data_IF_095364142427
#
_entry.id   IF_095364142427
#
_cell.length_a   1.000
_cell.length_b   1.000
_cell.length_c   1.000
_cell.angle_alpha   90.00
_cell.angle_beta   90.00
_cell.angle_gamma   90.00
#
_symmetry.space_group_name_H-M   'P 1'
#
loop_
_entity.id
_entity.type
_entity.pdbx_description
1 polymer ?
#
# COMPACT_ATOMS: atom_id res chain seq x y z
N UNK A 1 11.43 32.97 9.98
CA UNK A 1 11.57 31.39 9.61
C UNK A 1 12.45 32.01 8.02
N UNK A 2 13.36 31.61 7.72
CA UNK A 2 14.21 32.48 6.76
C UNK A 2 14.11 30.36 5.89
N UNK A 3 13.51 30.91 4.65
CA UNK A 3 13.29 29.46 3.69
C UNK A 3 15.38 29.24 2.67
N UNK A 4 15.97 28.78 2.99
CA UNK A 4 17.29 28.13 2.08
C UNK A 4 17.19 28.00 1.12
N UNK A 5 16.37 26.84 0.63
CA UNK A 5 15.94 26.41 -0.78
C UNK A 5 14.88 26.06 -0.96
N UNK A 6 14.28 26.71 -1.86
CA UNK A 6 13.02 26.57 -3.17
C UNK A 6 13.06 25.39 -4.49
N UNK A 7 12.28 24.43 -4.55
CA UNK A 7 12.23 23.48 -5.64
C UNK A 7 10.97 23.14 -5.31
N UNK A 8 9.97 23.34 -6.62
CA UNK A 8 8.57 23.06 -6.95
C UNK A 8 8.79 21.63 -7.42
N UNK A 9 8.10 20.63 -6.27
CA UNK A 9 7.76 19.29 -7.23
C UNK A 9 6.34 19.25 -7.84
N UNK A 10 6.31 19.18 -8.59
CA UNK A 10 4.95 19.36 -9.62
C UNK A 10 3.24 20.48 -9.04
N UNK A 11 2.46 20.69 -10.02
CA UNK A 11 1.26 21.52 -9.53
C UNK A 11 -0.13 20.65 -9.12
N UNK A 12 0.74 19.06 -8.17
CA UNK A 12 -0.09 17.76 -7.77
C UNK A 12 0.41 17.24 -6.58
N UNK A 13 1.31 18.15 -6.10
CA UNK A 13 1.88 17.29 -4.91
C UNK A 13 1.93 17.93 -3.78
N UNK A 14 2.19 17.47 -2.88
CA UNK A 14 2.05 18.49 -1.48
C UNK A 14 3.17 19.34 -1.50
N UNK A 15 3.05 20.97 -1.36
CA UNK A 15 3.78 21.89 -1.99
C UNK A 15 4.97 21.89 -1.05
N UNK A 16 6.64 21.75 -1.55
CA UNK A 16 7.77 21.58 -1.16
C UNK A 16 7.96 23.47 -1.23
N UNK A 17 7.77 24.16 -0.19
CA UNK A 17 8.14 25.67 0.11
C UNK A 17 9.98 25.33 0.63
N UNK A 18 10.65 24.46 1.01
CA UNK A 18 11.97 24.84 1.57
C UNK A 18 12.58 24.18 2.45
N UNK A 19 13.61 24.25 2.83
CA UNK A 19 14.53 24.04 4.04
C UNK A 19 14.49 25.20 4.74
N UNK A 20 14.24 25.01 6.36
CA UNK A 20 14.75 26.15 7.13
C UNK A 20 15.76 25.19 8.81
N UNK A 21 15.95 26.27 9.36
CA UNK A 21 16.75 25.76 10.60
C UNK A 21 16.03 26.21 11.73
N UNK A 22 16.41 25.00 12.62
CA UNK A 22 16.09 25.74 13.78
C UNK A 22 17.18 26.53 14.53
N UNK A 23 16.98 27.45 15.21
CA UNK A 23 18.32 28.96 15.37
C UNK A 23 18.56 28.02 16.74
N UNK A 24 17.73 27.49 17.86
CA UNK A 24 18.00 26.93 19.03
C UNK A 24 19.55 25.46 18.72
N UNK A 25 18.41 24.24 17.89
CA UNK A 25 19.09 22.94 17.74
C UNK A 25 20.08 22.91 17.09
N UNK A 26 20.15 23.83 16.03
CA UNK A 26 20.37 23.63 14.63
C UNK A 26 20.01 22.78 13.81
N UNK A 27 18.63 21.93 14.10
CA UNK A 27 18.26 21.38 13.16
C UNK A 27 17.75 21.71 11.52
N UNK A 28 18.00 20.93 10.89
CA UNK A 28 17.74 21.48 9.24
C UNK A 28 16.02 21.09 9.65
N UNK A 29 15.25 21.29 8.89
CA UNK A 29 13.33 21.61 8.99
C UNK A 29 12.83 21.57 7.97
N UNK A 30 11.73 20.80 7.08
CA UNK A 30 11.56 20.92 6.00
C UNK A 30 10.17 21.55 6.26
N UNK A 31 10.20 22.33 5.53
CA UNK A 31 8.96 23.26 5.33
C UNK A 31 8.09 23.00 3.78
N UNK A 32 6.77 22.33 4.29
CA UNK A 32 5.61 21.53 3.63
C UNK A 32 4.28 21.98 3.70
N UNK A 33 3.60 21.80 2.28
CA UNK A 33 1.64 22.10 2.63
C UNK A 33 1.47 21.91 3.94
N UNK A 34 0.58 22.07 4.28
CA UNK A 34 -0.33 21.31 5.89
C UNK A 34 -0.98 20.95 5.02
N UNK A 35 -1.21 19.12 5.80
CA UNK A 35 -2.38 18.46 5.04
C UNK A 35 -2.92 18.40 5.82
N UNK A 36 -3.98 18.85 6.05
CA UNK A 36 -5.53 18.79 7.07
C UNK A 36 -5.79 17.97 7.39
N UNK A 37 -5.84 17.07 6.48
CA UNK A 37 -6.65 15.67 7.42
C UNK A 37 -5.38 14.91 7.93
N UNK A 38 -4.41 14.77 8.21
CA UNK A 38 -3.19 13.83 8.84
C UNK A 38 -2.37 13.12 7.63
N UNK A 39 -2.34 11.72 8.43
CA UNK A 39 -1.95 10.46 7.40
C UNK A 39 -3.40 9.76 7.18
N UNK A 40 -3.40 9.19 6.29
CA UNK A 40 -4.35 8.03 5.45
C UNK A 40 -4.66 6.85 6.68
N UNK A 41 -3.44 6.59 7.50
CA UNK A 41 -3.98 5.16 8.75
C UNK A 41 -4.33 6.30 9.72
N UNK A 42 -4.31 7.54 10.40
CA UNK A 42 -5.06 8.25 11.44
C UNK A 42 -6.25 8.58 10.73
N UNK A 43 -6.94 9.27 9.37
CA UNK A 43 -7.77 9.45 8.78
C UNK A 43 -8.75 7.55 8.70
N UNK A 44 -8.30 6.85 8.65
CA UNK A 44 -8.93 5.75 8.46
C UNK A 44 -9.25 5.36 9.94
N UNK A 45 -8.82 5.25 10.66
CA UNK A 45 -9.11 4.97 12.41
C UNK A 45 -10.15 5.88 12.54
N UNK A 46 -10.25 7.32 12.37
CA UNK A 46 -11.39 7.88 12.58
C UNK A 46 -12.31 8.00 11.51
N UNK A 47 -12.64 7.49 10.32
CA UNK A 47 -13.30 7.78 8.94
C UNK A 47 -14.01 6.28 8.14
N UNK A 48 -13.50 5.25 8.54
CA UNK A 48 -13.15 4.01 7.77
C UNK A 48 -15.02 3.65 7.33
N UNK A 49 -15.85 4.24 8.20
CA UNK A 49 -17.20 3.51 7.90
C UNK A 49 -17.81 4.60 6.98
N UNK A 50 -16.90 5.68 6.65
CA UNK A 50 -17.89 6.74 5.79
C UNK A 50 -17.11 6.68 4.07
N UNK A 51 -16.02 5.66 4.57
CA UNK A 51 -15.38 5.53 3.08
C UNK A 51 -15.71 4.56 2.08
N UNK A 52 -16.74 4.88 1.37
CA UNK A 52 -17.23 3.61 0.31
C UNK A 52 -15.97 3.19 -0.94
N UNK A 53 -16.19 1.98 -1.32
CA UNK A 53 -14.88 1.58 -2.10
C UNK A 53 -14.12 2.32 -3.29
N UNK A 54 -15.50 3.08 -4.08
CA UNK A 54 -15.08 3.80 -4.84
C UNK A 54 -14.27 4.72 -4.54
N UNK A 55 -13.87 5.65 -3.11
CA UNK A 55 -13.40 6.76 -2.99
C UNK A 55 -11.59 5.60 -2.09
N UNK A 56 -11.90 4.18 -1.72
CA UNK A 56 -10.58 3.80 -1.98
C UNK A 56 -9.64 3.53 -2.91
N UNK A 57 -10.67 3.26 -3.86
CA UNK A 57 -9.78 3.23 -5.32
C UNK A 57 -9.82 4.40 -5.58
N UNK A 58 -10.07 5.42 -5.44
CA UNK A 58 -9.74 6.89 -5.88
C UNK A 58 -8.43 6.84 -5.23
N UNK A 59 -8.34 7.06 -3.81
CA UNK A 59 -6.91 6.60 -3.21
C UNK A 59 -6.06 5.71 -3.32
N UNK A 60 -5.94 4.84 -3.79
CA UNK A 60 -5.11 3.46 -4.43
C UNK A 60 -4.59 4.31 -5.74
N UNK A 61 -5.56 5.24 -6.72
CA UNK A 61 -4.94 6.08 -7.56
C UNK A 61 -4.31 6.67 -7.48
N UNK A 62 -4.31 7.35 -6.73
CA UNK A 62 -3.29 9.14 -6.86
C UNK A 62 -2.50 8.27 -6.04
N UNK A 63 -2.15 7.35 -5.17
CA UNK A 63 -0.95 6.92 -4.40
C UNK A 63 -0.38 5.89 -5.12
N UNK A 64 -0.41 5.19 -6.13
CA UNK A 64 -0.14 4.38 -7.23
C UNK A 64 0.33 5.33 -8.35
N UNK A 65 0.05 6.22 -8.63
CA UNK A 65 0.55 7.32 -9.46
C UNK A 65 1.90 8.27 -9.35
N UNK A 66 2.01 8.34 -7.65
CA UNK A 66 2.94 9.51 -7.30
C UNK A 66 3.96 8.16 -7.20
N UNK A 67 3.88 6.89 -6.81
CA UNK A 67 4.81 5.94 -6.75
C UNK A 67 5.33 5.73 -7.91
N UNK A 68 4.32 5.45 -9.01
CA UNK A 68 5.19 5.30 -10.82
C UNK A 68 5.89 6.56 -10.65
N UNK A 69 5.48 7.51 -10.80
CA UNK A 69 6.30 8.78 -10.99
C UNK A 69 7.79 8.56 -10.57
N UNK A 70 8.34 7.64 -9.11
CA UNK A 70 9.10 7.41 -8.52
C UNK A 70 9.92 6.58 -9.14
N UNK A 71 9.37 5.39 -9.30
CA UNK A 71 10.14 4.27 -10.09
C UNK A 71 10.36 4.62 -11.68
N UNK A 72 9.51 5.54 -12.46
CA UNK A 72 10.12 5.24 -13.44
C UNK A 72 11.26 6.39 -13.45
N UNK A 73 11.46 7.25 -11.92
CA UNK A 73 13.25 7.90 -12.23
C UNK A 73 13.94 6.90 -11.58
N UNK A 74 13.51 5.49 -11.39
CA UNK A 74 14.49 4.74 -10.81
C UNK A 74 14.70 5.05 -8.81
N UNK A 75 14.11 5.73 -8.41
CA UNK A 75 13.62 5.70 -7.05
C UNK A 75 12.90 5.19 -6.31
N UNK A 76 13.52 4.66 -5.30
CA UNK A 76 12.38 3.30 -4.30
C UNK A 76 12.22 4.31 -3.43
N UNK A 77 10.60 4.29 -2.83
CA UNK A 77 10.46 5.27 -1.37
C UNK A 77 11.06 4.72 -0.10
N UNK A 78 11.49 3.22 -0.47
CA UNK A 78 11.97 2.59 1.29
C UNK A 78 11.25 2.49 2.50
N UNK A 79 10.95 3.31 2.79
CA UNK A 79 9.48 3.50 4.14
C UNK A 79 7.87 3.70 3.54
N UNK A 80 7.70 3.39 2.65
CA UNK A 80 6.28 3.31 1.93
C UNK A 80 5.16 2.85 2.89
N UNK A 81 4.40 3.17 3.69
CA UNK A 81 3.50 2.80 4.53
C UNK A 81 2.21 3.83 4.47
N UNK A 82 1.03 3.66 4.90
CA UNK A 82 -0.41 4.35 5.34
C UNK A 82 0.25 5.95 6.50
N UNK A 83 1.26 5.82 6.93
CA UNK A 83 1.52 6.93 7.63
C UNK A 83 2.22 7.60 7.03
N UNK A 84 2.90 7.50 5.96
CA UNK A 84 3.56 8.31 5.05
C UNK A 84 2.59 9.12 3.61
N UNK A 85 1.87 8.42 3.95
CA UNK A 85 0.50 8.90 2.94
C UNK A 85 -0.04 10.14 3.42
N UNK A 86 -0.21 11.41 3.25
CA UNK A 86 -0.43 12.24 3.85
C UNK A 86 -2.06 12.70 3.14
N UNK A 87 -2.89 13.08 3.56
CA UNK A 87 -4.13 13.51 3.14
C UNK A 87 -4.55 15.08 3.54
N UNK A 88 -5.04 15.88 2.16
CA UNK A 88 -5.24 17.62 2.02
C UNK A 88 -6.66 17.25 1.42
N UNK A 89 -7.47 17.77 1.81
CA UNK A 89 -9.27 17.55 1.04
C UNK A 89 -9.41 16.63 0.78
N UNK A 90 -8.88 15.17 1.27
CA UNK A 90 -9.04 13.57 1.00
C UNK A 90 -8.36 13.36 -0.19
N UNK A 91 -7.51 14.34 -0.77
CA UNK A 91 -6.71 13.72 -1.87
C UNK A 91 -5.10 13.00 -0.62
N UNK A 92 -4.72 12.09 -1.26
CA UNK A 92 -3.47 11.35 -0.80
C UNK A 92 -2.40 12.18 -1.39
N UNK A 93 -1.32 12.58 -0.68
CA UNK A 93 -0.20 13.16 -1.59
C UNK A 93 1.15 11.73 -0.49
N UNK A 94 1.83 10.99 -1.35
CA UNK A 94 3.40 10.36 -0.69
C UNK A 94 4.39 11.05 -0.19
N UNK A 95 4.68 11.50 0.99
CA UNK A 95 5.42 12.12 1.75
C UNK A 95 6.74 11.42 2.20
N UNK A 96 7.56 12.34 3.18
CA UNK A 96 8.53 11.72 3.72
C UNK A 96 9.70 10.85 2.66
N UNK A 97 10.56 11.46 2.06
CA UNK A 97 11.42 10.50 1.09
C UNK A 97 13.06 10.68 2.20
N UNK A 98 13.08 10.67 2.92
CA UNK A 98 14.05 11.12 3.91
C UNK A 98 15.07 9.77 3.75
N UNK A 99 14.62 8.42 3.24
CA UNK A 99 15.10 7.58 3.22
C UNK A 99 15.25 7.12 1.43
N UNK A 100 13.94 7.66 0.98
CA UNK A 100 14.23 7.32 -0.98
C UNK A 100 15.23 7.94 -1.46
N UNK A 101 15.57 6.74 -2.56
CA UNK A 101 16.97 6.71 -4.02
C UNK A 101 16.96 5.75 -4.60
N UNK A 102 18.23 5.47 -5.33
CA UNK A 102 18.28 4.75 -6.05
C UNK A 102 18.28 3.29 -5.66
N UNK A 103 17.32 2.37 -6.07
CA UNK A 103 17.76 0.96 -6.12
C UNK A 103 19.45 0.63 -5.83
N UNK A 104 19.76 -0.55 -5.10
CA UNK A 104 20.62 -0.92 -4.72
C UNK A 104 22.12 -0.09 -3.95
N UNK A 105 21.73 0.81 -3.37
CA UNK A 105 22.09 1.77 -2.28
C UNK A 105 22.02 0.33 -1.30
N UNK A 106 23.14 -0.67 -1.03
CA UNK A 106 22.81 -1.49 0.10
C UNK A 106 23.17 -1.13 1.57
N UNK A 107 21.89 -0.37 2.46
CA UNK A 107 21.96 -0.55 3.36
C UNK A 107 21.91 -1.80 4.17
N UNK A 108 22.97 -2.47 4.65
CA UNK A 108 23.10 -3.40 5.76
C UNK A 108 21.73 -3.86 6.66
N UNK A 109 21.13 -2.49 7.10
CA UNK A 109 20.28 -2.26 7.79
C UNK A 109 19.00 -2.12 7.15
N UNK A 110 17.96 -2.50 7.68
CA UNK A 110 16.32 -2.65 7.25
C UNK A 110 16.05 -1.79 8.08
N UNK A 111 15.36 -0.54 7.73
CA UNK A 111 14.74 0.25 8.59
C UNK A 111 13.27 0.60 8.16
N UNK A 112 11.90 0.38 8.59
CA UNK A 112 10.84 0.71 8.34
C UNK A 112 9.92 0.20 9.47
N UNK A 113 8.48 0.03 8.94
CA UNK A 113 7.43 -0.48 10.12
C UNK A 113 7.29 -1.99 9.46
N UNK A 114 7.76 -2.74 10.45
CA UNK A 114 7.54 -4.75 10.41
C UNK A 114 6.89 -4.91 8.73
N UNK A 115 5.27 -4.81 9.15
CA UNK A 115 4.29 -5.19 8.68
C UNK A 115 4.81 -4.57 7.07
N UNK A 116 5.09 -3.65 6.85
CA UNK A 116 5.12 -3.19 5.26
C UNK A 116 6.36 -3.60 4.67
N UNK A 117 7.25 -4.17 5.52
CA UNK A 117 8.38 -4.80 5.09
C UNK A 117 8.75 -5.61 4.10
N UNK A 118 9.10 -5.98 2.81
CA UNK A 118 8.85 -7.14 1.67
C UNK A 118 9.89 -8.23 2.08
N UNK A 119 9.10 -9.75 2.09
CA UNK A 119 10.13 -10.75 2.77
C UNK A 119 11.69 -10.35 2.11
N UNK A 120 11.86 -9.99 1.31
CA UNK A 120 13.21 -10.41 0.61
C UNK A 120 14.47 -9.16 1.20
N UNK A 121 13.18 -8.16 1.75
CA UNK A 121 14.11 -6.99 3.14
C UNK A 121 14.18 -7.27 3.73
N UNK A 122 13.17 -8.27 4.58
CA UNK A 122 13.61 -8.88 5.59
C UNK A 122 14.97 -10.00 5.57
N UNK A 123 15.11 -10.54 4.50
CA UNK A 123 16.29 -11.35 4.26
C UNK A 123 17.73 -10.48 4.10
N UNK A 124 17.30 -8.74 3.91
CA UNK A 124 18.62 -8.28 3.79
C UNK A 124 19.19 -8.23 2.26
N UNK A 125 18.49 -8.76 1.34
CA UNK A 125 18.46 -8.56 -0.45
C UNK A 125 18.54 -6.91 -0.65
N UNK A 126 18.89 -7.02 -1.61
CA UNK A 126 18.48 -5.13 -2.26
C UNK A 126 17.69 -4.85 -2.52
N UNK A 127 17.10 -3.48 -1.64
CA UNK A 127 15.49 -3.02 -2.01
C UNK A 127 15.96 -2.74 -3.48
N UNK A 128 14.57 -2.84 -3.93
CA UNK A 128 14.28 -2.97 -5.31
C UNK A 128 12.62 -2.22 -5.27
N UNK A 129 11.96 -1.47 -6.44
CA UNK A 129 10.79 -1.11 -6.48
C UNK A 129 9.95 -2.08 -6.32
N UNK A 130 10.03 -3.33 -6.56
CA UNK A 130 8.85 -4.42 -6.09
C UNK A 130 8.56 -4.57 -4.73
N UNK A 131 9.92 -4.05 -3.60
CA UNK A 131 9.12 -3.78 -2.02
C UNK A 131 8.65 -3.13 -1.93
N UNK A 132 8.51 -1.84 -2.33
CA UNK A 132 7.05 -0.64 -2.31
C UNK A 132 6.13 -1.42 -2.85
N UNK A 133 6.02 -2.18 -4.36
CA UNK A 133 4.70 -2.83 -4.65
C UNK A 133 4.17 -3.83 -3.48
N UNK A 134 4.94 -4.29 -2.62
CA UNK A 134 5.07 -5.17 -1.24
C UNK A 134 4.18 -4.47 -0.21
N UNK A 135 4.64 -3.20 -0.14
CA UNK A 135 3.78 -2.11 0.89
C UNK A 135 3.15 -1.24 0.52
N UNK A 136 2.51 -2.03 -1.38
CA UNK A 136 1.53 -0.86 -1.27
C UNK A 136 0.06 -2.82 -1.57
N UNK A 137 0.63 -3.60 -1.65
CA UNK A 137 -0.98 -4.55 -1.46
C UNK A 137 -0.72 -4.41 0.18
N UNK A 138 -0.16 -4.39 0.83
CA UNK A 138 -0.54 -4.23 2.31
C UNK A 138 -0.90 -3.12 2.56
N UNK A 139 -0.78 -1.98 2.56
CA UNK A 139 -2.01 -0.59 2.52
C UNK A 139 -3.00 -1.39 1.80
N UNK A 140 -3.46 -1.97 0.76
CA UNK A 140 -4.19 -2.01 0.54
C UNK A 140 -5.78 -3.39 1.31
N UNK A 141 -4.79 -4.28 2.22
CA UNK A 141 -5.67 -4.68 3.20
C UNK A 141 -6.07 -3.68 4.32
N UNK A 142 -5.37 -2.33 4.58
CA UNK A 142 -5.51 -1.39 5.56
C UNK A 142 -6.51 -0.92 5.25
N UNK A 143 -6.76 -0.47 3.49
CA UNK A 143 -8.02 -0.19 3.12
C UNK A 143 -9.41 -0.91 3.12
N UNK A 144 -9.24 -2.31 3.22
CA UNK A 144 -9.92 -3.33 3.38
C UNK A 144 -10.50 -2.93 4.57
N UNK A 145 -9.86 -3.71 5.90
CA UNK A 145 -10.08 -3.59 7.31
C UNK A 145 -10.29 -2.47 8.10
N UNK A 146 -9.79 -1.23 7.55
CA UNK A 146 -9.70 -0.35 7.95
C UNK A 146 -8.42 -0.49 9.17
N UNK A 147 -8.11 -1.28 9.78
CA UNK A 147 -7.53 -1.90 11.04
C UNK A 147 -5.83 -1.53 10.25
N UNK A 148 -4.81 -1.82 11.11
CA UNK A 148 -3.19 -2.22 11.03
C UNK A 148 -3.25 -3.64 10.92
N UNK A 149 -1.97 -3.83 9.49
CA UNK A 149 -1.94 -4.97 9.14
C UNK A 149 -1.24 -5.98 10.52
N UNK A 150 -2.07 -7.13 10.43
CA UNK A 150 -1.89 -7.72 11.31
C UNK A 150 -2.49 -7.45 12.61
N UNK A 151 -3.32 -6.90 13.06
CA UNK A 151 -4.42 -6.03 14.03
C UNK A 151 -4.51 -7.22 15.12
N UNK A 152 -4.58 -8.79 14.68
CA UNK A 152 -4.84 -9.84 15.34
C UNK A 152 -3.19 -10.80 15.82
N UNK A 153 -2.19 -10.31 15.47
CA UNK A 153 -1.25 -11.34 15.73
C UNK A 153 -0.94 -11.10 16.80
N UNK A 154 -0.75 -11.44 18.07
CA UNK A 154 -0.04 -11.08 19.30
C UNK A 154 1.44 -11.53 19.82
N UNK A 155 2.06 -12.15 18.37
CA UNK A 155 3.41 -12.70 18.32
C UNK A 155 4.61 -11.10 18.52
N UNK A 156 5.11 -11.51 18.90
CA UNK A 156 6.33 -10.54 19.00
C UNK A 156 7.09 -10.12 17.21
N UNK A 157 7.84 -9.16 17.32
CA UNK A 157 8.20 -8.94 15.68
C UNK A 157 9.36 -10.12 15.13
N UNK A 158 9.99 -10.96 15.83
CA UNK A 158 10.53 -11.95 14.95
C UNK A 158 9.78 -13.25 14.39
N UNK A 159 8.96 -13.36 15.43
CA UNK A 159 7.47 -14.49 15.21
C UNK A 159 7.37 -13.69 14.32
N UNK A 160 6.44 -12.51 13.83
CA UNK A 160 6.13 -11.49 12.89
C UNK A 160 7.09 -11.88 11.44
N UNK A 161 8.35 -12.03 11.54
CA UNK A 161 8.79 -12.10 10.48
C UNK A 161 9.09 -13.02 9.85
N UNK A 162 9.73 -14.10 10.67
CA UNK A 162 9.44 -15.89 10.28
C UNK A 162 8.55 -15.92 9.73
N UNK A 163 7.16 -15.75 9.84
CA UNK A 163 5.83 -15.65 9.55
C UNK A 163 5.70 -15.32 8.28
N UNK A 164 5.87 -13.89 8.23
CA UNK A 164 5.81 -12.98 6.61
C UNK A 164 6.96 -14.11 5.89
N UNK A 165 7.97 -14.17 5.89
CA UNK A 165 9.07 -14.94 5.56
C UNK A 165 8.33 -16.75 5.13
N UNK A 166 7.88 -17.24 5.60
CA UNK A 166 7.07 -18.33 5.63
C UNK A 166 5.63 -18.42 5.02
N UNK A 167 4.89 -16.90 4.13
CA UNK A 167 3.89 -16.86 3.55
C UNK A 167 2.45 -16.09 4.30
N UNK A 168 3.04 -16.12 5.48
CA UNK A 168 1.84 -15.11 6.17
C UNK A 168 1.41 -13.93 5.50
N UNK A 169 0.16 -13.32 5.10
CA UNK A 169 -0.39 -12.00 4.91
C UNK A 169 -1.34 -11.65 5.39
N UNK A 170 -1.75 -10.12 5.57
CA UNK A 170 -2.69 -9.53 6.51
C UNK A 170 -3.85 -10.20 5.88
N UNK A 171 -4.58 -10.04 6.85
CA UNK A 171 -6.22 -10.79 6.65
C UNK A 171 -7.04 -9.44 5.24
N UNK A 172 -7.90 -9.52 5.04
CA UNK A 172 -9.05 -8.57 4.13
C UNK A 172 -10.33 -8.45 5.50
N UNK A 173 -11.20 -7.82 4.87
CA UNK A 173 -12.21 -6.98 5.89
C UNK A 173 -13.50 -7.73 5.39
N UNK A 174 -14.59 -8.22 5.92
CA UNK A 174 -15.45 -8.85 5.58
C UNK A 174 -16.16 -8.26 4.47
N UNK A 175 -16.36 -9.10 3.41
CA UNK A 175 -17.11 -8.61 2.22
C UNK A 175 -16.27 -7.92 1.31
N UNK A 176 -15.01 -7.92 1.18
CA UNK A 176 -13.99 -7.82 0.42
C UNK A 176 -14.03 -7.73 -0.75
N UNK A 177 -14.34 -7.84 -2.03
CA UNK A 177 -14.48 -8.14 -3.73
C UNK A 177 -13.20 -8.76 -4.33
N UNK A 178 -13.19 -10.14 -4.40
CA UNK A 178 -12.16 -11.21 -4.71
C UNK A 178 -11.18 -10.43 -5.83
N UNK A 179 -11.80 -9.56 -6.55
CA UNK A 179 -10.83 -9.04 -7.75
C UNK A 179 -9.78 -8.00 -7.11
N UNK A 180 -10.36 -7.71 -5.83
CA UNK A 180 -9.44 -6.73 -4.70
C UNK A 180 -8.56 -7.12 -4.02
N UNK A 181 -8.73 -8.50 -3.30
CA UNK A 181 -7.60 -9.55 -2.68
C UNK A 181 -6.95 -10.07 -3.54
N UNK A 182 -7.45 -10.55 -4.92
CA UNK A 182 -6.38 -10.65 -5.83
C UNK A 182 -5.44 -9.83 -6.45
N UNK A 183 -6.02 -8.54 -6.41
CA UNK A 183 -4.53 -7.58 -7.11
C UNK A 183 -3.80 -7.53 -6.31
N UNK A 184 -4.32 -7.37 -4.67
CA UNK A 184 -3.76 -6.78 -3.78
C UNK A 184 -2.51 -8.34 -3.11
N UNK A 185 -2.66 -9.64 -3.35
CA UNK A 185 -2.23 -10.91 -3.67
C UNK A 185 -1.07 -10.73 -4.34
N UNK A 186 -0.97 -10.33 -5.32
CA UNK A 186 -0.14 -10.37 -6.76
C UNK A 186 0.94 -9.49 -6.70
N UNK A 187 0.18 -8.03 -5.61
CA UNK A 187 1.23 -7.21 -5.11
C UNK A 187 2.38 -7.72 -3.97
N UNK A 188 1.63 -8.66 -2.81
CA UNK A 188 2.36 -9.89 -1.82
C UNK A 188 2.70 -10.59 -1.91
N UNK A 189 3.14 -10.74 -3.20
CA UNK A 189 3.89 -12.23 -3.99
C UNK A 189 5.24 -11.87 -3.16
N UNK A 190 5.73 -13.40 -2.54
CA UNK A 190 6.85 -13.75 -2.07
C UNK A 190 8.05 -13.70 -2.95
N UNK A 191 8.36 -13.77 -4.53
CA UNK A 191 8.83 -13.76 -5.53
C UNK A 191 8.94 -12.15 -5.92
N UNK A 192 9.55 -11.08 -5.58
CA UNK A 192 9.69 -9.56 -5.80
C UNK A 192 9.16 -9.67 -7.68
N UNK A 193 9.70 -10.04 -8.29
CA UNK A 193 9.71 -10.66 -9.96
C UNK A 193 8.33 -10.91 -10.32
N UNK A 194 7.63 -12.08 -9.79
CA UNK A 194 6.20 -11.88 -9.97
C UNK A 194 5.18 -10.75 -9.45
N UNK A 195 5.25 -9.85 -8.83
CA UNK A 195 4.83 -8.47 -8.54
C UNK A 195 4.50 -7.85 -9.87
N UNK A 196 3.89 -6.74 -9.77
CA UNK A 196 3.20 -6.24 -11.08
C UNK A 196 3.83 -4.84 -10.59
N UNK A 197 4.26 -4.40 -12.41
CA UNK A 197 5.22 -2.67 -12.11
C UNK A 197 3.74 -1.79 -11.22
N UNK A 198 4.76 -0.91 -10.71
CA UNK A 198 3.74 0.63 -10.72
C UNK A 198 2.73 0.73 -11.51
N UNK A 199 3.17 0.91 -13.60
CA UNK A 199 2.53 1.22 -14.36
C UNK A 199 1.28 -0.21 -14.32
N UNK A 200 1.68 -1.39 -14.43
CA UNK A 200 0.55 -2.06 -14.55
C UNK A 200 -0.21 -1.87 -13.38
N UNK A 201 -0.01 -1.66 -12.41
CA UNK A 201 -1.21 -1.75 -11.12
C UNK A 201 -1.77 -0.54 -11.21
N UNK A 202 -0.90 0.53 -11.45
CA UNK A 202 -2.02 1.99 -12.28
C UNK A 202 -3.27 1.53 -13.06
N UNK A 203 -2.69 0.64 -14.27
CA UNK A 203 -3.92 0.18 -15.08
C UNK A 203 -4.99 -0.22 -14.49
N UNK A 204 -4.87 -1.42 -13.47
CA UNK A 204 -6.08 -2.37 -13.28
C UNK A 204 -6.46 -1.28 -12.34
N UNK A 205 -6.26 -0.79 -11.14
CA UNK A 205 -6.90 0.25 -10.69
C UNK A 205 -7.61 0.85 -11.39
N UNK A 206 -6.95 1.74 -12.28
CA UNK A 206 -8.35 2.55 -13.22
C UNK A 206 -9.27 1.65 -14.06
N UNK A 207 -9.12 0.56 -14.06
CA UNK A 207 -9.74 -0.17 -14.59
C UNK A 207 -11.16 -0.64 -13.65
N UNK A 208 -10.64 -0.74 -12.25
CA UNK A 208 -11.74 -0.81 -11.18
C UNK A 208 -12.55 0.26 -10.94
N UNK A 209 -12.10 1.83 -11.00
CA UNK A 209 -12.58 3.13 -11.05
C UNK A 209 -13.14 2.85 -12.08
N UNK A 210 -12.83 2.45 -13.40
CA UNK A 210 -14.11 2.89 -14.26
C UNK A 210 -15.08 2.12 -14.19
N UNK A 211 -15.26 0.53 -14.17
CA UNK A 211 -15.84 0.00 -14.02
C UNK A 211 -17.15 0.51 -12.86
N UNK A 212 -16.77 0.83 -11.69
CA UNK A 212 -17.48 1.83 -10.50
C UNK A 212 -18.24 3.07 -11.27
N UNK A 213 -17.26 4.05 -11.91
CA UNK A 213 -17.91 4.91 -12.14
C UNK A 213 -18.67 4.86 -13.63
N UNK A 214 -18.95 3.42 -13.81
CA UNK A 214 -20.03 2.95 -14.84
C UNK A 214 -19.20 3.67 -16.49
N UNK A 215 -18.07 4.32 -16.55
CA UNK A 215 -17.08 4.33 -17.67
C UNK A 215 -17.17 3.40 -18.58
N UNK A 216 -17.17 2.24 -18.11
CA UNK A 216 -17.05 0.86 -18.82
C UNK A 216 -18.23 0.19 -18.68
N UNK A 217 -19.28 -0.43 -19.47
CA UNK A 217 -20.49 -0.74 -19.26
C UNK A 217 -21.17 -1.91 -19.40
N UNK A 218 -19.68 -3.04 -19.54
CA UNK A 218 -19.85 -4.37 -20.50
C UNK A 218 -20.23 -5.46 -19.21
N UNK A 219 -20.47 -6.70 -19.54
CA UNK A 219 -21.34 -7.25 -18.48
C UNK A 219 -20.19 -7.79 -17.10
N UNK A 220 -19.00 -7.99 -17.88
CA UNK A 220 -17.62 -7.91 -16.84
C UNK A 220 -17.75 -6.48 -15.48
N UNK A 221 -18.07 -5.43 -16.34
CA UNK A 221 -17.91 -3.99 -15.50
C UNK A 221 -19.45 -4.22 -14.26
N UNK A 222 -20.12 -4.72 -15.06
CA UNK A 222 -21.24 -4.37 -14.70
C UNK A 222 -21.43 -5.76 -13.15
N UNK A 223 -20.62 -7.23 -13.42
CA UNK A 223 -20.77 -7.80 -12.13
C UNK A 223 -19.46 -7.24 -11.30
N UNK A 224 -18.34 -6.67 -11.69
CA UNK A 224 -17.01 -6.04 -11.08
C UNK A 224 -18.17 -5.36 -9.71
N UNK A 225 -18.27 -4.00 -10.33
CA UNK A 225 -19.12 -3.26 -10.17
C UNK A 225 -19.91 -3.53 -8.67
N UNK A 226 -21.02 -4.74 -8.99
CA UNK A 226 -21.93 -5.35 -8.17
C UNK A 226 -21.52 -6.04 -7.41
N UNK A 227 -20.19 -6.39 -7.33
CA UNK A 227 -19.44 -6.95 -5.72
C UNK A 227 -19.05 -5.78 -4.99
N UNK A 228 -18.38 -5.00 -5.45
CA UNK A 228 -18.12 -3.53 -4.83
C UNK A 228 -19.42 -2.78 -4.08
N UNK A 229 -20.86 -2.42 -5.00
CA UNK A 229 -21.61 -2.08 -4.25
C UNK A 229 -22.03 -3.42 -3.23
N UNK A 230 -21.96 -4.12 -3.09
CA UNK A 230 -22.40 -5.51 -2.26
C UNK A 230 -21.47 -5.24 -1.02
N UNK A 231 -20.14 -4.96 -1.12
CA UNK A 231 -19.03 -4.76 -0.11
C UNK A 231 -19.21 -3.40 0.51
N UNK A 232 -19.66 -2.49 0.33
CA UNK A 232 -20.09 -1.16 0.23
C UNK A 232 -20.83 -1.23 1.53
N UNK A 233 -21.59 -2.53 1.76
CA UNK A 233 -23.31 -2.66 2.59
C UNK A 233 -22.46 -3.23 4.11
N UNK A 234 -21.11 -3.46 3.99
CA UNK A 234 -20.46 -4.39 4.96
C UNK A 234 -19.26 -3.74 5.64
N UNK A 235 -19.51 -2.53 5.10
CA UNK A 235 -18.27 -1.34 5.77
C UNK A 235 -18.74 -1.22 7.74
N UNK A 236 -20.26 -0.36 7.63
CA UNK A 236 -20.70 -0.36 8.74
C UNK A 236 -20.60 -1.54 10.42
N UNK A 237 -20.80 -2.94 9.48
CA UNK A 237 -20.22 -4.13 10.05
C UNK A 237 -18.75 -4.37 10.63
N UNK A 238 -17.60 -4.07 9.63
CA UNK A 238 -16.46 -3.77 10.15
C UNK A 238 -16.01 -3.00 11.22
N UNK A 239 -16.65 -1.56 11.42
CA UNK A 239 -16.27 -1.02 12.49
C UNK A 239 -16.62 -1.59 13.79
N UNK A 240 -17.23 -2.53 13.96
CA UNK A 240 -17.39 -3.11 15.43
C UNK A 240 -16.02 -3.46 16.04
N UNK A 241 -15.40 -4.26 15.24
CA UNK A 241 -14.12 -4.61 15.29
C UNK A 241 -13.12 -3.80 16.40
N UNK A 242 -13.35 -2.28 15.31
CA UNK A 242 -12.02 -1.36 15.58
C UNK A 242 -11.95 -1.37 17.42
N UNK A 243 -12.92 -0.65 17.54
CA UNK A 243 -13.22 -0.21 19.23
C UNK A 243 -12.22 -1.19 20.38
N UNK A 244 -11.92 -2.06 19.93
CA UNK A 244 -11.24 -3.31 20.74
C UNK A 244 -9.78 -3.23 20.83
N UNK A 245 -9.06 -2.46 19.98
CA UNK A 245 -7.84 -3.02 19.85
C UNK A 245 -6.74 -1.24 19.63
N UNK A 246 -7.09 -0.93 20.37
CA UNK A 246 -6.00 0.42 20.49
C UNK A 246 -5.21 0.33 21.46
N UNK A 247 -3.99 -0.49 20.94
CA UNK A 247 -2.49 -0.11 21.06
C UNK A 247 -0.97 -0.85 20.22
N UNK A 248 -0.83 -0.73 19.01
CA UNK A 248 0.54 -1.37 18.31
C UNK A 248 1.13 -0.14 17.91
N UNK A 249 2.29 0.08 18.29
CA UNK A 249 3.75 0.33 17.88
C UNK A 249 4.23 0.42 16.54
N UNK A 250 3.28 1.58 15.70
CA UNK A 250 3.39 1.41 14.41
C UNK A 250 4.61 2.69 14.00
N UNK A 251 5.80 2.73 14.54
CA UNK A 251 6.67 3.84 14.53
C UNK A 251 8.08 3.22 13.40
N UNK A 252 8.06 3.90 12.30
CA UNK A 252 9.77 2.98 11.84
C UNK A 252 10.84 3.45 12.67
N UNK A 253 11.18 1.89 12.47
CA UNK A 253 12.65 1.75 13.25
C UNK A 253 13.65 0.64 12.48
N UNK A 254 14.61 0.80 13.22
CA UNK A 254 15.95 -0.41 12.61
C UNK A 254 15.32 -1.23 12.65
N UNK A 255 15.03 -2.67 11.99
CA UNK A 255 14.99 -3.99 12.35
C UNK A 255 16.28 -5.08 12.00
N UNK A 256 16.08 -5.74 13.41
CA UNK A 256 17.74 -6.63 12.99
C UNK A 256 16.96 -8.48 13.26
N UNK A 257 16.80 -9.23 12.02
CA UNK A 257 16.73 -10.47 11.93
C UNK A 257 17.97 -11.07 11.71
N UNK A 258 17.88 -12.33 12.69
CA UNK A 258 18.86 -13.22 12.12
C UNK A 258 18.03 -14.48 11.65
N UNK A 259 18.82 -15.54 10.68
CA UNK A 259 18.17 -16.71 10.57
C UNK A 259 16.80 -17.07 9.98
N UNK A 260 15.94 -15.75 8.93
CA UNK A 260 14.96 -15.90 8.52
C UNK A 260 15.07 -16.86 7.31
N UNK A 261 14.07 -17.66 7.08
CA UNK A 261 13.74 -18.63 5.89
C UNK A 261 13.60 -18.05 4.91
N UNK A 262 14.01 -18.70 3.68
CA UNK A 262 13.59 -18.46 2.51
C UNK A 262 12.18 -18.09 1.92
N UNK A 263 12.01 -16.41 1.51
CA UNK A 263 10.52 -16.06 1.51
C UNK A 263 9.66 -17.29 0.40
N UNK A 264 8.70 -17.82 0.94
CA UNK A 264 7.43 -18.60 0.71
C UNK A 264 6.04 -17.88 0.27
N UNK A 265 5.51 -18.46 -0.37
CA UNK A 265 3.84 -18.41 -0.46
C UNK A 265 3.35 -19.34 0.45
N UNK A 266 2.15 -18.72 1.18
CA UNK A 266 2.13 -20.23 1.90
C UNK A 266 0.66 -20.94 0.80
N UNK A 267 0.46 -22.30 0.72
CA UNK A 267 -0.39 -22.89 0.11
C UNK A 267 -1.74 -22.33 0.27
N UNK A 268 -2.09 -21.47 1.16
CA UNK A 268 -3.28 -21.29 1.20
C UNK A 268 -3.43 -19.96 0.00
N UNK A 269 -2.46 -19.55 -0.16
CA UNK A 269 -2.21 -17.79 -1.31
C UNK A 269 -2.28 -19.22 -2.64
N UNK A 270 -1.58 -19.93 -2.58
CA UNK A 270 -1.63 -20.40 -4.26
C UNK A 270 -3.03 -21.21 -4.42
N UNK A 271 -3.93 -21.54 -3.25
CA UNK A 271 -5.46 -21.90 -4.28
C UNK A 271 -6.04 -20.59 -4.64
N UNK A 272 -5.41 -19.51 -4.23
CA UNK A 272 -6.22 -17.82 -5.28
C UNK A 272 -5.48 -17.86 -6.67
N UNK A 273 -4.95 -18.59 -6.61
CA UNK A 273 -3.86 -18.01 -8.04
C UNK A 273 -3.86 -18.93 -8.55
N UNK A 274 -3.70 -20.48 -8.05
CA UNK A 274 -3.70 -21.71 -9.06
C UNK A 274 -5.40 -22.34 -9.21
N UNK A 275 -6.31 -21.43 -8.55
CA UNK A 275 -7.92 -22.13 -8.79
C UNK A 275 -8.36 -21.96 -9.90
N UNK A 276 -7.37 -20.93 -10.89
CA UNK A 276 -8.16 -20.61 -11.98
C UNK A 276 -9.61 -19.69 -12.13
N UNK A 277 -9.88 -19.79 -10.76
CA UNK A 277 -11.71 -19.24 -10.79
C UNK A 277 -11.59 -17.42 -10.64
N UNK A 278 -10.49 -16.54 -10.17
CA UNK A 278 -10.61 -15.26 -10.56
C UNK A 278 -8.77 -14.88 -10.84
N UNK A 279 -8.37 -14.91 -12.21
CA UNK A 279 -7.07 -14.39 -12.50
C UNK A 279 -7.49 -13.01 -13.30
N UNK A 280 -6.70 -11.98 -13.10
CA UNK A 280 -5.93 -10.62 -13.39
C UNK A 280 -4.94 -10.83 -14.67
N UNK A 281 -5.53 -11.66 -15.45
CA UNK A 281 -4.65 -11.93 -16.34
C UNK A 281 -3.85 -10.45 -17.18
N UNK A 282 -2.98 -9.74 -17.50
CA UNK A 282 -2.69 -8.52 -18.40
C UNK A 282 -2.63 -9.11 -19.57
N UNK A 283 -3.37 -8.45 -20.78
CA UNK A 283 -3.18 -9.18 -22.18
C UNK A 283 -1.83 -8.25 -22.72
N UNK A 284 -1.30 -8.89 -23.85
CA UNK A 284 -0.79 -7.59 -24.54
C UNK A 284 -1.25 -6.39 -25.45
N UNK A 285 -2.42 -6.22 -25.26
CA UNK A 285 -3.06 -5.22 -25.31
C UNK A 285 -3.01 -4.19 -24.15
N UNK A 286 -2.56 -4.36 -23.07
CA UNK A 286 -2.62 -3.88 -21.45
C UNK A 286 -4.20 -3.63 -21.24
N UNK A 287 -5.11 -4.79 -21.54
CA UNK A 287 -6.11 -4.84 -20.92
C UNK A 287 -6.26 -5.88 -19.62
N UNK A 288 -7.32 -5.69 -18.79
CA UNK A 288 -7.33 -6.74 -17.79
C UNK A 288 -7.98 -7.72 -17.92
N UNK A 289 -8.04 -8.67 -17.84
CA UNK A 289 -8.81 -9.94 -18.26
C UNK A 289 -8.59 -10.72 -17.12
N UNK A 290 -10.01 -10.08 -16.36
CA UNK A 290 -10.70 -10.93 -14.99
C UNK A 290 -11.00 -12.72 -15.56
N UNK A 291 -9.94 -13.96 -15.66
CA UNK A 291 -10.70 -15.00 -15.52
C UNK A 291 -11.47 -15.24 -15.11
N UNK A 292 -12.92 -15.44 -15.58
CA UNK A 292 -13.93 -16.09 -14.39
C UNK A 292 -14.53 -17.35 -15.43
N UNK A 293 -13.79 -18.39 -15.35
CA UNK A 293 -14.02 -19.91 -15.72
C UNK A 293 -16.06 -19.92 -15.04
N UNK A 294 -16.35 -20.40 -16.28
CA UNK A 294 -18.19 -20.64 -16.08
C UNK A 294 -18.28 -21.70 -15.28
#
# INVERSE_FOLDING_TARGET
MEIYYRFTLRNKSLSFYGLTKNPDTNEIMMVTGFASDGSLRGFLADNFSNILWKKKLSYLKWIIQDLKNLHEQGICHKDFHSGNILLHNQIPYLTDFGLSGPANKNSKEIFGILTYVAPEVLKRKTYTAPADIYSFGIIMTELSTGLPPYYNNQGNDRMLALSICSGLRPDFGEGTPEVYKALAHECMDANANKRPTAEKLEKAILYLCDCLAERITDEKAKKIKATFDKADKEIPNIQLLFKKNSDLKHISKLLYFNDLPEPGNSSLNSEYVDSGQIGMKLSDDGKFFILFEN
#
